data_IF_668214211594
#
_entry.id   IF_668214211594
#
_cell.length_a   1.000
_cell.length_b   1.000
_cell.length_c   1.000
_cell.angle_alpha   90.00
_cell.angle_beta   90.00
_cell.angle_gamma   90.00
#
_symmetry.space_group_name_H-M   'P 1'
#
loop_
_entity.id
_entity.type
_entity.pdbx_description
1 polymer ?
#
# COMPACT_ATOMS: atom_id res chain seq x y z
N UNK A 1 0.68 27.48 -11.28
CA UNK A 1 -0.03 27.05 -9.79
C UNK A 1 0.17 25.63 -9.19
N UNK A 2 0.65 25.42 -7.88
CA UNK A 2 0.63 23.76 -7.93
C UNK A 2 -1.02 23.55 -7.57
N UNK A 3 -0.74 21.72 -8.29
CA UNK A 3 -2.06 21.43 -8.02
C UNK A 3 -3.11 21.35 -6.67
N UNK A 4 -3.63 22.14 -6.09
CA UNK A 4 -4.05 22.17 -4.86
C UNK A 4 -5.04 21.29 -4.51
N UNK A 5 -4.64 19.77 -4.39
CA UNK A 5 -5.27 19.25 -4.13
C UNK A 5 -6.10 18.98 -2.72
N UNK A 6 -6.96 19.88 -2.21
CA UNK A 6 -7.20 19.91 -0.75
C UNK A 6 -7.46 18.58 -0.25
N UNK A 7 -7.35 18.46 1.15
CA UNK A 7 -8.05 17.30 1.44
C UNK A 7 -9.61 17.69 1.19
N UNK A 8 -10.38 16.22 0.54
CA UNK A 8 -11.52 16.59 -0.15
C UNK A 8 -12.26 16.80 0.83
N UNK A 9 -12.74 18.57 0.70
CA UNK A 9 -13.80 18.59 1.96
C UNK A 9 -15.21 18.11 1.89
N UNK A 10 -15.43 17.18 2.13
CA UNK A 10 -16.41 16.82 2.28
C UNK A 10 -17.69 17.56 2.01
N UNK A 11 -18.26 17.85 0.51
CA UNK A 11 -19.47 18.43 0.22
C UNK A 11 -20.40 17.21 0.26
N UNK A 12 -20.31 16.48 1.17
CA UNK A 12 -21.19 14.90 0.62
C UNK A 12 -22.00 14.97 2.28
N UNK A 13 -23.13 14.52 1.93
CA UNK A 13 -24.15 14.41 3.28
C UNK A 13 -24.14 12.85 3.37
N UNK A 14 -23.89 12.24 2.74
CA UNK A 14 -23.55 10.79 3.08
C UNK A 14 -22.92 10.44 4.54
N UNK A 15 -23.89 9.57 5.43
CA UNK A 15 -23.41 9.00 6.63
C UNK A 15 -22.59 7.94 5.97
N UNK A 16 -21.37 7.94 5.59
CA UNK A 16 -19.97 7.27 5.98
C UNK A 16 -19.87 6.28 7.35
N UNK A 17 -19.62 5.21 7.26
CA UNK A 17 -19.07 4.41 8.47
C UNK A 17 -17.69 4.51 8.45
N UNK A 18 -16.71 4.99 9.16
CA UNK A 18 -15.53 5.00 9.34
C UNK A 18 -14.86 4.65 10.34
N UNK A 19 -13.54 4.02 9.75
CA UNK A 19 -12.79 3.14 10.16
C UNK A 19 -12.38 3.81 11.67
N UNK A 20 -12.38 3.52 12.99
CA UNK A 20 -11.65 3.53 13.69
C UNK A 20 -10.26 3.35 14.36
N UNK A 21 -9.27 3.65 13.35
CA UNK A 21 -8.23 3.53 13.35
C UNK A 21 -7.67 4.62 14.78
N UNK A 22 -6.81 3.51 15.60
CA UNK A 22 -5.74 4.75 15.88
C UNK A 22 -4.69 5.64 15.26
N UNK A 23 -3.99 6.47 16.11
CA UNK A 23 -3.39 7.37 15.79
C UNK A 23 -1.78 7.38 16.32
N UNK A 24 -0.74 7.02 16.02
CA UNK A 24 0.84 6.88 16.27
C UNK A 24 1.16 7.61 16.15
N UNK A 25 2.07 8.60 17.43
CA UNK A 25 2.81 9.93 16.65
C UNK A 25 4.10 9.20 16.42
N UNK A 26 4.64 10.16 15.72
CA UNK A 26 6.10 9.39 15.13
C UNK A 26 7.26 10.30 16.28
N UNK A 27 7.14 11.52 16.60
CA UNK A 27 8.11 11.62 17.32
C UNK A 27 8.39 11.33 18.80
N UNK A 28 6.83 10.89 19.57
CA UNK A 28 7.13 9.59 20.42
C UNK A 28 7.92 8.22 20.06
N UNK A 29 7.39 7.62 19.24
CA UNK A 29 8.42 6.34 18.18
C UNK A 29 9.95 6.88 18.25
N UNK A 30 10.15 8.21 17.62
CA UNK A 30 11.46 8.52 17.44
C UNK A 30 12.09 8.48 18.90
N UNK A 31 11.66 9.30 19.81
CA UNK A 31 12.06 9.48 21.35
C UNK A 31 11.74 8.12 22.24
N UNK A 32 12.03 6.99 21.02
CA UNK A 32 11.63 5.50 22.12
C UNK A 32 10.72 5.45 23.26
N UNK A 33 9.23 6.09 22.97
CA UNK A 33 8.77 6.34 24.34
C UNK A 33 7.83 4.96 24.42
N UNK A 34 7.95 4.67 25.64
CA UNK A 34 7.42 2.94 26.02
C UNK A 34 5.52 3.08 25.88
N UNK A 35 5.20 4.13 26.15
CA UNK A 35 3.43 3.96 25.98
C UNK A 35 3.00 4.04 24.41
N UNK A 36 3.44 4.71 23.36
CA UNK A 36 3.38 4.33 21.92
C UNK A 36 3.84 3.53 20.94
N UNK A 37 5.07 2.86 21.96
CA UNK A 37 5.84 1.44 21.69
C UNK A 37 4.44 0.86 21.49
N UNK A 38 4.16 0.35 22.75
CA UNK A 38 3.15 -0.57 23.13
C UNK A 38 1.53 0.05 22.86
N UNK A 39 1.37 0.99 21.98
CA UNK A 39 0.17 1.23 21.40
C UNK A 39 0.11 1.26 19.72
N UNK A 40 1.53 1.41 19.14
CA UNK A 40 1.83 0.66 17.95
C UNK A 40 1.83 -0.85 17.62
N UNK A 41 2.50 -1.36 18.73
CA UNK A 41 2.47 -2.85 19.19
C UNK A 41 0.64 -3.47 19.23
N UNK A 42 -0.19 -3.26 19.96
CA UNK A 42 -1.94 -3.28 19.71
C UNK A 42 -2.35 -2.73 18.61
N UNK A 43 -1.75 -2.03 17.82
CA UNK A 43 -2.25 -1.09 16.62
C UNK A 43 -2.03 -2.46 15.58
N UNK A 44 -0.49 -2.83 15.83
CA UNK A 44 -0.24 -3.53 14.77
C UNK A 44 -0.70 -5.34 14.56
N UNK A 45 -1.20 -5.57 16.22
CA UNK A 45 -2.09 -6.71 16.32
C UNK A 45 -3.17 -6.75 16.33
N UNK A 46 -3.96 -6.30 16.39
CA UNK A 46 -5.48 -6.11 16.51
C UNK A 46 -5.53 -5.37 15.44
N UNK A 47 -5.59 -4.56 14.60
CA UNK A 47 -5.99 -3.61 13.75
C UNK A 47 -5.41 -3.99 12.46
N UNK A 48 -4.28 -3.72 12.07
CA UNK A 48 -3.10 -4.19 11.11
C UNK A 48 -3.08 -2.91 10.40
N UNK A 49 -3.68 -1.96 10.57
CA UNK A 49 -4.14 -0.07 10.06
C UNK A 49 -3.83 0.80 10.95
N UNK A 50 -3.38 1.75 10.98
CA UNK A 50 -2.95 2.79 11.86
C UNK A 50 -2.81 4.27 10.99
N UNK A 51 -3.16 5.09 11.55
CA UNK A 51 -2.40 6.23 11.12
C UNK A 51 -0.87 6.82 11.98
N UNK A 52 0.02 7.37 11.21
CA UNK A 52 0.96 7.86 12.01
C UNK A 52 1.01 9.13 11.47
N UNK A 53 1.06 10.09 12.94
CA UNK A 53 1.26 11.49 12.71
C UNK A 53 2.48 12.00 12.40
N UNK A 54 2.63 12.94 11.14
CA UNK A 54 4.03 12.88 10.82
C UNK A 54 3.66 15.00 10.49
N UNK A 55 2.72 15.54 11.97
CA UNK A 55 3.11 16.61 11.40
C UNK A 55 4.18 17.03 12.57
N UNK A 56 4.77 16.57 12.91
CA UNK A 56 5.76 16.72 14.16
C UNK A 56 7.31 17.19 13.60
N UNK A 57 8.09 17.68 14.31
CA UNK A 57 9.74 18.36 13.70
C UNK A 57 10.27 16.92 13.42
N UNK A 58 10.18 15.80 13.66
CA UNK A 58 11.17 14.46 13.76
C UNK A 58 10.59 14.09 12.24
N UNK A 59 9.23 14.57 11.76
CA UNK A 59 9.23 14.03 10.56
C UNK A 59 9.52 15.56 9.14
N UNK A 60 9.94 16.11 9.65
CA UNK A 60 10.14 17.87 8.94
C UNK A 60 10.71 17.71 7.65
N UNK A 61 9.83 18.35 6.89
CA UNK A 61 9.49 18.05 5.05
C UNK A 61 9.41 16.55 4.60
N UNK A 62 8.83 15.81 5.15
CA UNK A 62 7.84 14.67 4.72
C UNK A 62 6.58 15.08 3.71
N UNK A 63 5.80 15.63 4.93
CA UNK A 63 4.80 16.33 4.44
C UNK A 63 4.88 17.36 3.26
N UNK A 64 6.12 18.25 3.29
CA UNK A 64 5.89 19.36 1.50
C UNK A 64 6.92 18.63 0.41
N UNK A 65 7.57 17.13 0.87
CA UNK A 65 8.33 16.48 -0.23
C UNK A 65 6.44 15.64 -0.38
N UNK A 66 6.13 15.00 0.13
CA UNK A 66 4.87 14.24 -0.56
C UNK A 66 3.77 15.28 -1.40
N UNK A 67 3.93 16.78 -0.96
CA UNK A 67 2.64 17.72 -1.83
C UNK A 67 3.65 18.20 -3.03
N UNK A 68 5.09 18.19 -3.14
CA UNK A 68 5.80 18.08 -4.22
C UNK A 68 5.69 17.01 -5.04
N UNK A 69 5.89 15.79 -4.56
CA UNK A 69 5.81 14.97 -5.52
C UNK A 69 4.17 14.71 -5.81
N UNK A 70 3.48 15.00 -5.29
CA UNK A 70 2.35 14.85 -5.75
C UNK A 70 1.88 15.83 -6.89
N UNK A 71 2.26 16.87 -7.30
CA UNK A 71 2.52 17.89 -8.23
C UNK A 71 2.71 17.69 -9.13
N UNK A 72 4.39 16.99 -9.11
CA UNK A 72 5.01 16.38 -10.39
C UNK A 72 4.32 15.31 -10.81
N UNK A 73 3.66 14.32 -9.98
CA UNK A 73 3.01 13.22 -10.68
C UNK A 73 1.88 13.41 -10.98
N UNK A 74 0.95 14.31 -10.59
CA UNK A 74 -0.37 14.73 -11.37
C UNK A 74 -0.06 15.56 -12.43
N UNK A 75 0.70 16.08 -12.40
CA UNK A 75 1.06 16.98 -14.12
C UNK A 75 1.59 15.88 -14.86
N UNK A 76 2.59 14.63 -14.89
CA UNK A 76 2.99 13.77 -15.09
C UNK A 76 1.41 12.79 -15.94
N UNK A 77 0.57 12.41 -15.13
CA UNK A 77 -0.78 11.43 -15.35
C UNK A 77 -1.71 12.20 -16.34
N UNK A 78 -1.54 13.75 -16.44
CA UNK A 78 -2.06 14.53 -17.46
C UNK A 78 -1.48 14.18 -19.08
N UNK A 79 -0.42 13.68 -19.10
CA UNK A 79 0.21 13.71 -20.28
C UNK A 79 -0.68 12.44 -21.29
N UNK A 80 -0.61 12.42 -22.78
CA UNK A 80 -1.70 11.55 -23.33
C UNK A 80 -0.83 10.05 -23.05
N UNK A 81 -2.19 8.95 -23.30
CA UNK A 81 -1.57 7.54 -22.99
C UNK A 81 -0.39 7.36 -23.78
N UNK A 82 -0.34 7.27 -25.23
CA UNK A 82 0.37 7.42 -25.92
C UNK A 82 2.30 7.63 -25.41
N UNK A 83 2.23 8.54 -24.31
CA UNK A 83 3.56 8.73 -23.73
C UNK A 83 3.38 8.10 -22.71
N UNK A 84 2.34 7.83 -21.98
CA UNK A 84 2.95 6.82 -20.60
C UNK A 84 3.36 6.00 -20.93
N UNK A 85 2.65 5.46 -22.17
CA UNK A 85 3.00 3.78 -22.36
C UNK A 85 4.66 3.26 -23.33
N UNK A 86 5.25 4.46 -23.02
CA UNK A 86 6.69 4.16 -23.52
C UNK A 86 7.49 4.08 -22.07
N UNK A 87 6.81 3.96 -21.24
CA UNK A 87 7.44 3.77 -19.69
C UNK A 87 6.65 2.32 -19.19
N UNK A 88 5.68 1.92 -20.01
CA UNK A 88 5.22 0.05 -19.68
C UNK A 88 6.32 -1.16 -19.69
N UNK A 89 7.08 -1.12 -18.78
CA UNK A 89 8.02 -2.23 -19.14
C UNK A 89 8.11 -3.53 -18.30
N UNK A 90 6.65 -3.73 -18.19
CA UNK A 90 6.09 -4.47 -17.84
C UNK A 90 6.57 -5.27 -15.95
N UNK A 91 7.36 -4.28 -15.80
CA UNK A 91 7.96 -4.35 -14.32
C UNK A 91 6.58 -4.14 -13.28
N UNK A 92 6.89 -5.03 -11.93
CA UNK A 92 6.30 -4.17 -10.59
C UNK A 92 6.80 -3.66 -9.65
N UNK A 93 8.21 -3.03 -10.39
CA UNK A 93 8.43 -1.96 -9.31
C UNK A 93 9.24 -0.63 -9.48
N UNK A 94 9.01 -0.77 -11.18
CA UNK A 94 9.07 -0.01 -11.95
C UNK A 94 8.44 1.02 -13.29
N UNK A 95 8.11 1.78 -13.89
CA UNK A 95 7.56 2.46 -14.76
C UNK A 95 6.11 2.67 -14.60
N UNK A 96 5.61 2.86 -15.66
CA UNK A 96 4.11 2.85 -15.93
C UNK A 96 2.96 1.79 -16.03
N UNK A 97 1.96 2.11 -14.95
CA UNK A 97 1.09 0.58 -15.76
C UNK A 97 -0.22 1.04 -15.98
N UNK A 98 -0.93 1.08 -17.20
CA UNK A 98 -2.22 1.21 -17.70
C UNK A 98 -3.33 0.95 -16.67
N UNK A 99 -4.71 1.25 -16.91
CA UNK A 99 -6.00 1.05 -16.28
C UNK A 99 -6.20 -0.28 -16.84
N UNK A 100 -6.75 -1.13 -16.13
CA UNK A 100 -8.05 -2.62 -16.43
C UNK A 100 -6.74 -3.73 -16.70
N UNK A 101 -5.30 -3.58 -16.46
CA UNK A 101 -4.36 -4.86 -16.40
C UNK A 101 -4.78 -5.46 -15.03
N UNK A 102 -5.68 -5.26 -14.43
CA UNK A 102 -6.00 -6.31 -13.05
C UNK A 102 -7.30 -6.33 -12.71
N UNK A 103 -7.71 -6.95 -12.11
CA UNK A 103 -9.39 -6.96 -11.24
C UNK A 103 -9.67 -5.77 -10.85
N UNK A 104 -10.81 -5.56 -10.90
CA UNK A 104 -11.06 -4.40 -10.23
C UNK A 104 -12.16 -4.52 -9.01
N UNK A 105 -12.30 -3.40 -8.31
CA UNK A 105 -13.20 -4.00 -6.76
C UNK A 105 -14.31 -4.62 -7.14
N UNK A 106 -15.01 -4.69 -7.88
CA UNK A 106 -16.36 -5.40 -8.28
C UNK A 106 -16.06 -6.82 -9.32
N UNK A 107 -16.93 -7.52 -8.80
CA UNK A 107 -16.82 -9.08 -9.86
C UNK A 107 -17.06 -8.81 -11.38
N UNK A 108 -15.91 -9.40 -12.08
CA UNK A 108 -15.95 -9.11 -13.25
C UNK A 108 -15.63 -7.84 -13.79
N UNK A 109 -14.87 -7.01 -12.97
CA UNK A 109 -14.74 -5.76 -13.41
C UNK A 109 -13.12 -5.64 -13.36
N UNK A 110 -12.79 -4.79 -13.82
CA UNK A 110 -11.34 -4.61 -14.28
C UNK A 110 -11.16 -3.25 -13.03
N UNK A 111 -9.64 -3.18 -12.97
CA UNK A 111 -9.30 -2.32 -11.58
C UNK A 111 -9.51 -0.47 -12.96
N UNK A 112 -10.02 0.21 -11.72
CA UNK A 112 -10.10 1.74 -12.09
C UNK A 112 -8.54 2.48 -11.93
N UNK A 113 -7.38 1.80 -11.80
CA UNK A 113 -6.36 3.39 -11.57
C UNK A 113 -4.74 2.62 -12.74
N UNK A 114 -4.72 3.97 -12.59
CA UNK A 114 -3.05 3.63 -13.20
C UNK A 114 -2.19 3.77 -12.38
N UNK A 115 -0.50 3.31 -12.33
CA UNK A 115 0.12 3.93 -11.54
C UNK A 115 1.33 3.86 -12.03
N UNK A 116 2.21 4.99 -11.95
CA UNK A 116 3.82 5.03 -12.02
C UNK A 116 4.47 4.63 -10.59
N UNK A 117 5.41 3.96 -10.99
CA UNK A 117 6.15 3.28 -9.90
C UNK A 117 7.84 3.42 -10.07
N UNK A 118 8.47 3.79 -8.78
CA UNK A 118 9.43 3.83 -8.64
C UNK A 118 10.08 3.46 -7.66
N UNK A 119 11.10 2.04 -8.04
CA UNK A 119 11.86 1.16 -7.27
C UNK A 119 12.59 2.34 -5.89
N UNK A 120 12.94 1.66 -4.57
CA UNK A 120 14.02 2.31 -4.00
C UNK A 120 15.04 3.13 -4.79
N UNK A 121 15.85 2.29 -5.52
CA UNK A 121 16.79 2.27 -6.09
C UNK A 121 16.91 2.81 -7.57
N UNK A 122 15.71 2.96 -8.08
CA UNK A 122 14.99 3.18 -9.39
C UNK A 122 15.56 4.30 -10.27
N UNK A 123 15.60 5.27 -9.57
CA UNK A 123 16.11 6.49 -10.01
C UNK A 123 17.54 7.31 -10.19
N UNK A 124 18.57 6.01 -9.39
CA UNK A 124 20.25 6.11 -10.01
C UNK A 124 20.36 4.59 -10.54
N UNK A 125 19.88 4.29 -10.14
CA UNK A 125 20.32 2.84 -11.03
C UNK A 125 19.52 1.99 -11.70
N UNK A 126 19.03 2.37 -13.03
CA UNK A 126 18.01 1.91 -13.68
C UNK A 126 18.15 1.64 -15.28
N UNK A 127 18.13 0.19 -16.22
CA UNK A 127 18.01 0.33 -17.56
C UNK A 127 16.61 1.15 -18.17
N UNK A 128 15.49 1.03 -17.45
CA UNK A 128 14.61 1.49 -17.62
C UNK A 128 14.05 2.96 -17.07
N UNK A 129 14.21 3.76 -17.36
CA UNK A 129 14.64 5.21 -17.04
C UNK A 129 12.86 5.76 -16.74
N UNK A 130 12.89 6.83 -15.69
CA UNK A 130 11.60 7.29 -15.77
C UNK A 130 10.83 8.56 -16.21
N UNK A 131 9.94 9.12 -16.19
CA UNK A 131 9.68 10.30 -17.12
C UNK A 131 10.90 11.13 -16.64
N UNK A 132 10.45 12.51 -17.50
CA UNK A 132 11.43 13.52 -17.74
C UNK A 132 10.85 14.57 -16.35
N UNK A 133 9.74 14.71 -16.26
CA UNK A 133 9.41 15.39 -14.83
C UNK A 133 10.04 14.91 -13.68
N UNK A 134 9.98 13.51 -13.44
CA UNK A 134 9.98 12.97 -12.11
C UNK A 134 12.12 12.99 -12.48
N UNK A 135 12.99 12.82 -13.24
CA UNK A 135 14.32 13.01 -13.08
C UNK A 135 14.41 14.07 -13.06
N UNK A 136 13.87 15.99 -13.57
CA UNK A 136 13.56 16.72 -12.99
C UNK A 136 13.70 17.02 -11.49
N UNK A 137 13.00 16.37 -11.01
CA UNK A 137 12.64 16.54 -9.71
C UNK A 137 13.42 15.58 -8.74
N UNK A 138 14.01 14.86 -9.15
CA UNK A 138 14.70 13.41 -8.99
C UNK A 138 15.29 13.98 -7.25
N UNK A 139 15.89 14.97 -7.23
CA UNK A 139 16.51 15.37 -5.67
C UNK A 139 15.05 15.27 -4.62
N UNK A 140 14.25 15.91 -4.88
CA UNK A 140 12.52 15.55 -4.11
C UNK A 140 12.24 14.24 -3.94
N UNK A 141 12.54 13.68 -5.21
CA UNK A 141 11.59 11.96 -4.93
C UNK A 141 12.45 10.88 -3.88
N UNK A 142 14.20 11.37 -4.16
CA UNK A 142 14.70 10.50 -3.50
C UNK A 142 14.77 11.91 -1.98
N UNK A 143 14.78 12.13 -1.54
CA UNK A 143 13.90 12.49 -0.04
C UNK A 143 13.14 12.54 0.11
N UNK A 144 11.90 12.08 -0.42
CA UNK A 144 10.80 11.68 -0.43
C UNK A 144 10.60 10.34 0.51
N UNK A 145 11.39 9.21 -0.56
CA UNK A 145 11.29 7.92 -0.55
C UNK A 145 12.42 7.72 0.21
N UNK A 146 13.31 8.16 1.09
CA UNK A 146 14.63 7.95 2.13
C UNK A 146 13.86 8.72 3.24
N UNK A 147 12.94 9.32 3.30
CA UNK A 147 12.18 9.98 4.98
C UNK A 147 10.99 8.80 5.04
N UNK A 148 10.60 8.37 3.83
CA UNK A 148 9.68 7.00 3.98
C UNK A 148 9.60 6.03 4.60
N UNK A 149 10.96 5.48 3.99
CA UNK A 149 11.92 4.51 4.62
C UNK A 149 12.28 4.49 5.70
N UNK A 150 12.80 6.09 6.15
CA UNK A 150 12.87 6.31 7.94
C UNK A 150 12.14 6.01 8.90
N UNK A 151 11.03 6.30 7.98
CA UNK A 151 9.61 6.29 9.03
C UNK A 151 9.43 5.11 9.15
N UNK A 152 9.20 4.25 7.92
CA UNK A 152 9.02 2.69 8.30
C UNK A 152 9.98 1.58 8.88
N UNK A 153 11.27 2.45 8.66
CA UNK A 153 12.32 1.54 9.66
C UNK A 153 12.40 1.40 11.18
N UNK A 154 12.16 2.88 11.16
CA UNK A 154 11.55 3.21 13.08
C UNK A 154 10.34 2.44 13.37
N UNK A 155 9.74 2.48 12.46
CA UNK A 155 8.01 1.26 13.04
C UNK A 155 8.60 0.50 13.24
N UNK A 156 9.40 -0.43 12.14
CA UNK A 156 10.02 -1.73 12.34
C UNK A 156 10.74 -1.87 13.50
N UNK A 157 11.30 -1.19 14.19
CA UNK A 157 12.45 -0.96 15.31
C UNK A 157 11.56 -1.02 16.34
N UNK A 158 10.57 0.21 16.54
CA UNK A 158 9.95 -0.23 17.31
C UNK A 158 9.16 -1.42 18.05
N UNK A 159 8.31 -2.02 17.18
CA UNK A 159 7.87 -3.28 16.85
C UNK A 159 9.42 -4.45 17.72
N UNK A 160 9.89 -4.54 17.04
CA UNK A 160 11.44 -5.02 17.18
C UNK A 160 11.62 -5.03 18.81
N UNK A 161 11.54 -3.97 19.38
CA UNK A 161 11.73 -3.42 20.93
C UNK A 161 10.35 -3.82 21.72
N UNK A 162 9.17 -3.40 21.14
CA UNK A 162 8.06 -3.83 21.71
C UNK A 162 7.68 -5.15 21.85
N UNK A 163 8.41 -6.09 21.16
CA UNK A 163 8.33 -7.40 21.34
C UNK A 163 9.62 -8.09 22.09
N UNK A 164 10.30 -7.48 22.35
CA UNK A 164 11.61 -7.96 22.92
C UNK A 164 12.82 -8.77 22.01
N UNK A 165 12.84 -8.46 20.54
CA UNK A 165 13.53 -8.98 19.40
C UNK A 165 15.30 -8.27 19.52
N UNK A 166 16.38 -9.11 18.87
CA UNK A 166 17.14 -9.07 19.74
C UNK A 166 18.18 -9.42 18.41
N UNK A 167 19.51 -8.69 17.98
CA UNK A 167 20.08 -9.00 16.65
C UNK A 167 19.57 -9.22 15.49
N UNK A 168 19.92 -10.50 14.68
CA UNK A 168 19.66 -10.91 13.64
C UNK A 168 17.93 -10.77 13.63
N UNK A 169 17.08 -10.76 14.31
CA UNK A 169 15.67 -11.33 14.89
C UNK A 169 14.81 -10.41 14.52
N UNK A 170 15.47 -9.34 14.47
CA UNK A 170 14.70 -7.54 14.46
C UNK A 170 13.84 -7.60 12.99
N UNK A 171 12.87 -7.11 13.23
CA UNK A 171 12.31 -6.72 11.83
C UNK A 171 12.70 -6.46 10.55
N UNK A 172 13.38 -4.87 11.34
CA UNK A 172 14.00 -3.85 10.11
C UNK A 172 15.17 -4.88 9.87
N UNK A 173 15.99 -6.04 10.51
CA UNK A 173 17.22 -6.81 9.87
C UNK A 173 16.84 -7.42 8.72
N UNK A 174 15.22 -7.61 8.50
CA UNK A 174 14.92 -7.95 7.08
C UNK A 174 15.04 -6.87 6.04
N UNK A 175 15.16 -5.90 6.93
CA UNK A 175 14.88 -4.13 4.84
C UNK A 175 15.76 -3.67 5.14
N UNK A 176 17.64 -4.29 5.05
CA UNK A 176 18.85 -3.61 4.87
C UNK A 176 18.86 -2.91 3.26
N UNK A 177 20.18 -2.21 3.32
CA UNK A 177 20.73 -2.00 1.77
C UNK A 177 21.54 -2.52 1.53
N UNK A 178 21.65 -3.57 1.78
CA UNK A 178 23.28 -4.31 1.76
C UNK A 178 22.76 -5.57 0.53
N UNK A 179 21.40 -5.30 -0.31
CA UNK A 179 20.98 -6.00 -0.74
C UNK A 179 19.76 -5.48 -2.27
N UNK A 180 19.25 -5.85 -2.63
CA UNK A 180 18.31 -5.82 -4.05
C UNK A 180 17.34 -6.01 -2.98
N UNK A 181 15.98 -5.14 -3.01
CA UNK A 181 14.24 -5.59 -2.69
C UNK A 181 13.83 -4.74 -3.70
N UNK A 182 11.95 -5.50 -3.41
CA UNK A 182 11.39 -5.03 -4.15
C UNK A 182 11.22 -3.61 -3.58
N UNK A 183 11.56 -3.06 -2.92
CA UNK A 183 10.62 -1.72 -2.14
C UNK A 183 10.71 -0.83 -3.28
N UNK A 184 9.28 0.13 -3.25
CA UNK A 184 9.20 0.91 -4.03
C UNK A 184 8.14 2.25 -3.88
N UNK A 185 8.35 3.31 -4.18
CA UNK A 185 7.18 4.25 -4.76
C UNK A 185 6.24 4.20 -5.15
N UNK A 186 4.64 3.67 -5.37
CA UNK A 186 3.84 3.80 -6.17
C UNK A 186 3.15 5.17 -6.24
N UNK A 187 3.03 5.64 -6.97
CA UNK A 187 1.96 6.53 -7.26
C UNK A 187 0.61 6.07 -8.31
N UNK A 188 -0.62 6.52 -7.56
CA UNK A 188 -1.97 6.26 -8.27
C UNK A 188 -2.66 7.17 -8.40
N UNK A 189 -3.37 7.16 -10.07
CA UNK A 189 -4.82 7.59 -10.37
C UNK A 189 -5.80 7.34 -10.93
N UNK A 190 -6.34 7.59 -9.72
CA UNK A 190 -7.79 6.68 -10.26
C UNK A 190 -8.51 7.69 -11.27
N UNK A 191 -8.84 8.02 -12.54
CA UNK A 191 -9.34 8.86 -12.97
C UNK A 191 -10.56 9.12 -13.05
N UNK A 192 -10.94 10.34 -13.41
CA UNK A 192 -12.79 10.53 -13.16
C UNK A 192 -13.71 9.74 -13.85
N UNK A 193 -14.54 9.51 -13.87
CA UNK A 193 -16.01 8.93 -14.46
C UNK A 193 -15.56 9.27 -16.15
N UNK A 194 -15.20 10.74 -16.41
CA UNK A 194 -15.39 11.09 -18.00
C UNK A 194 -14.20 10.33 -18.78
N UNK A 195 -13.08 10.01 -18.15
CA UNK A 195 -11.47 9.45 -18.59
C UNK A 195 -11.59 7.56 -18.59
N UNK A 196 -12.42 7.07 -17.51
CA UNK A 196 -12.61 5.80 -17.90
C UNK A 196 -14.11 5.14 -17.99
N UNK A 197 -13.61 3.51 -18.21
CA UNK A 197 -14.52 3.18 -18.77
C UNK A 197 -15.87 2.58 -17.64
N UNK A 198 -17.09 2.01 -17.70
CA UNK A 198 -17.82 1.38 -16.78
C UNK A 198 -17.41 0.30 -15.68
N UNK A 199 -16.80 -0.60 -16.68
CA UNK A 199 -15.96 -1.69 -16.38
C UNK A 199 -14.47 -1.79 -15.15
N UNK A 200 -14.22 -0.15 -15.32
CA UNK A 200 -12.91 0.23 -14.70
C UNK A 200 -13.40 0.02 -13.22
N UNK A 201 -13.63 -0.25 -12.18
CA UNK A 201 -14.15 0.02 -10.82
C UNK A 201 -12.61 -0.17 -10.01
N UNK A 202 -12.15 0.74 -8.96
CA UNK A 202 -11.62 0.64 -8.08
C UNK A 202 -10.06 0.02 -7.74
N UNK A 203 -9.71 -0.65 -6.98
CA UNK A 203 -9.15 -1.87 -6.59
C UNK A 203 -9.45 -2.57 -5.49
N UNK A 204 -8.95 -4.37 -6.11
CA UNK A 204 -9.61 -4.75 -5.58
C UNK A 204 -9.52 -5.17 -4.41
N UNK A 205 -10.90 -6.16 -3.32
CA UNK A 205 -10.00 -6.27 -2.12
C UNK A 205 -8.78 -7.48 -2.06
N UNK A 206 -7.74 -6.78 -0.97
CA UNK A 206 -6.15 -7.67 -1.38
C UNK A 206 -5.88 -7.49 -0.11
N UNK A 207 -4.38 -8.21 0.50
CA UNK A 207 -3.85 -7.29 1.63
C UNK A 207 -2.62 -7.39 0.81
N UNK A 208 -1.78 -6.37 1.46
CA UNK A 208 -0.37 -6.04 0.47
C UNK A 208 0.73 -7.22 0.61
N UNK A 209 1.53 -7.11 0.24
CA UNK A 209 2.93 -7.83 -0.37
C UNK A 209 3.61 -7.61 0.54
N UNK A 210 3.79 -6.02 1.43
CA UNK A 210 4.51 -5.27 1.95
C UNK A 210 5.17 -6.08 3.15
N UNK A 211 6.12 -5.33 3.72
CA UNK A 211 5.67 -5.39 5.79
C UNK A 211 4.76 -4.19 6.13
N UNK A 212 5.51 -3.18 5.89
CA UNK A 212 4.43 -1.68 5.91
C UNK A 212 4.30 -0.91 5.03
N UNK A 213 3.23 -0.76 4.25
CA UNK A 213 2.69 -0.02 3.44
C UNK A 213 2.59 1.47 3.72
N UNK A 214 3.02 2.35 3.67
CA UNK A 214 3.29 3.85 4.02
C UNK A 214 2.44 4.76 2.86
N UNK A 215 1.12 5.11 3.15
CA UNK A 215 0.39 5.59 2.45
C UNK A 215 -0.34 7.17 2.74
N UNK A 216 -0.13 7.81 1.52
CA UNK A 216 -0.51 9.46 1.67
C UNK A 216 -2.02 9.71 0.49
N UNK A 217 -2.85 10.23 1.03
CA UNK A 217 -4.02 9.85 0.55
C UNK A 217 -4.75 11.30 0.65
N UNK A 218 -5.27 12.07 0.05
CA UNK A 218 -6.00 13.68 0.71
C UNK A 218 -7.27 13.52 0.44
N UNK A 219 -7.81 12.27 -0.47
CA UNK A 219 -9.05 12.04 -0.85
C UNK A 219 -9.36 10.48 -0.54
N UNK A 220 -10.86 10.80 -0.05
CA UNK A 220 -11.50 9.20 0.33
C UNK A 220 -11.14 8.35 -1.15
N UNK A 221 -11.83 6.96 -0.40
CA UNK A 221 -11.70 6.08 -1.47
C UNK A 221 -11.11 4.48 -0.83
N UNK A 222 -10.42 4.78 -0.09
CA UNK A 222 -9.90 3.70 1.00
C UNK A 222 -10.98 2.93 1.43
N UNK A 223 -11.22 1.84 1.91
CA UNK A 223 -11.88 0.68 2.50
C UNK A 223 -11.32 -0.01 3.24
N UNK A 224 -11.45 -0.59 4.64
CA UNK A 224 -11.12 -1.87 5.31
C UNK A 224 -12.01 -2.52 6.25
N UNK A 225 -12.60 -3.85 6.15
CA UNK A 225 -13.41 -4.31 6.55
C UNK A 225 -13.99 -3.43 7.98
N UNK A 226 -15.17 -3.14 8.03
CA UNK A 226 -15.55 -2.89 9.78
C UNK A 226 -15.26 -3.45 10.67
N UNK A 227 -15.63 -3.03 11.84
CA UNK A 227 -14.78 -3.35 13.36
C UNK A 227 -15.84 -4.71 13.42
N UNK A 228 -15.00 -6.19 13.59
CA UNK A 228 -16.03 -7.49 14.13
C UNK A 228 -16.66 -8.02 12.53
N UNK A 229 -16.64 -7.32 11.41
CA UNK A 229 -16.85 -8.33 9.91
C UNK A 229 -15.67 -9.86 9.69
N UNK A 230 -16.32 -10.36 9.42
CA UNK A 230 -15.56 -11.52 8.44
C UNK A 230 -15.43 -11.44 7.57
N UNK A 231 -14.12 -11.53 6.81
CA UNK A 231 -13.61 -11.28 5.38
C UNK A 231 -15.09 -11.68 4.44
N UNK A 232 -16.14 -12.46 4.57
CA UNK A 232 -16.81 -13.09 3.67
C UNK A 232 -18.08 -11.84 4.34
N UNK A 233 -18.21 -11.26 5.14
CA UNK A 233 -18.91 -10.22 5.37
C UNK A 233 -19.08 -8.73 4.16
N UNK A 234 -19.88 -8.43 3.61
CA UNK A 234 -19.61 -7.14 2.62
C UNK A 234 -20.11 -5.89 3.56
N UNK A 235 -19.38 -5.84 4.28
CA UNK A 235 -19.29 -4.66 5.25
C UNK A 235 -17.48 -3.88 5.76
N UNK A 236 -18.01 -2.81 5.08
CA UNK A 236 -16.88 -2.10 5.00
C UNK A 236 -16.70 -0.57 5.58
N UNK A 237 -15.56 -0.04 6.18
CA UNK A 237 -15.70 1.04 6.94
C UNK A 237 -14.41 1.83 5.92
N UNK A 238 -14.76 3.18 5.84
CA UNK A 238 -14.13 3.96 5.05
C UNK A 238 -12.92 4.93 6.00
N UNK A 239 -11.74 4.86 5.45
CA UNK A 239 -10.37 5.49 6.03
C UNK A 239 -10.35 6.73 5.84
N UNK A 240 -10.29 7.34 6.58
CA UNK A 240 -10.39 9.05 6.45
C UNK A 240 -9.14 9.26 6.24
N UNK A 241 -8.84 10.24 5.10
CA UNK A 241 -8.26 11.21 4.79
C UNK A 241 -7.69 12.18 5.05
N UNK A 242 -6.22 12.44 6.31
CA UNK A 242 -6.20 13.04 7.77
C UNK A 242 -4.78 14.00 6.97
N UNK A 243 -5.25 15.35 6.63
CA UNK A 243 -4.09 16.66 6.85
C UNK A 243 -2.58 16.17 7.91
N UNK A 244 -1.44 15.81 7.55
CA UNK A 244 -0.50 15.88 8.59
C UNK A 244 -0.11 14.35 9.27
N UNK A 245 -1.16 13.67 8.13
CA UNK A 245 -0.81 11.99 8.58
C UNK A 245 -0.98 11.54 7.64
N UNK A 246 0.17 10.05 7.68
CA UNK A 246 0.04 8.75 6.82
C UNK A 246 -0.65 7.72 7.46
N UNK A 247 -1.12 6.89 6.34
CA UNK A 247 -2.06 5.48 6.60
C UNK A 247 -1.11 4.69 6.76
N UNK A 248 -0.69 3.80 7.66
CA UNK A 248 -0.02 2.67 7.61
C UNK A 248 -1.02 1.73 7.43
N UNK A 249 -0.26 0.55 7.03
CA UNK A 249 -0.69 -0.84 6.99
C UNK A 249 0.32 -1.85 7.35
N UNK A 250 0.20 -2.92 8.22
CA UNK A 250 0.89 -4.03 8.16
C UNK A 250 0.37 -4.94 7.12
N UNK A 251 1.57 -5.52 6.10
CA UNK A 251 1.27 -6.52 5.31
C UNK A 251 1.85 -7.78 5.56
N UNK A 252 1.68 -8.44 4.06
CA UNK A 252 1.58 -9.97 4.06
C UNK A 252 3.45 -10.25 5.07
N UNK A 253 4.19 -9.71 4.38
CA UNK A 253 5.59 -9.66 4.97
C UNK A 253 6.14 -10.14 5.94
N UNK A 254 5.47 -8.69 6.83
CA UNK A 254 5.14 -8.49 8.24
C UNK A 254 4.78 -9.45 9.19
N UNK A 255 3.27 -10.19 8.66
CA UNK A 255 2.57 -10.84 9.38
C UNK A 255 3.32 -12.03 9.57
N UNK A 256 4.45 -12.50 8.25
CA UNK A 256 4.55 -13.78 8.14
C UNK A 256 6.18 -13.49 8.64
N UNK A 257 6.88 -12.53 8.63
CA UNK A 257 8.01 -12.41 9.74
C UNK A 257 7.88 -12.35 11.27
N UNK A 258 6.90 -11.86 11.67
CA UNK A 258 6.14 -12.01 12.80
C UNK A 258 5.89 -13.27 13.57
N UNK A 259 5.73 -14.11 12.64
CA UNK A 259 5.12 -15.75 13.20
C UNK A 259 3.36 -15.64 13.49
N UNK A 260 2.71 -14.58 11.96
CA UNK A 260 1.57 -14.25 12.32
C UNK A 260 0.58 -13.59 13.41
N UNK A 261 1.86 -13.07 14.10
CA UNK A 261 1.15 -11.84 15.56
C UNK A 261 0.95 -11.07 15.32
N UNK A 262 1.71 -10.60 14.12
CA UNK A 262 0.51 -8.81 13.55
C UNK A 262 -0.19 -9.36 12.47
N UNK A 263 -1.42 -8.32 12.20
CA UNK A 263 -2.30 -8.43 11.14
C UNK A 263 -2.24 -7.53 10.38
N UNK A 264 -1.91 -8.63 9.13
CA UNK A 264 -2.07 -8.38 7.45
C UNK A 264 -4.07 -8.04 7.60
N UNK A 265 -3.78 -7.38 6.62
CA UNK A 265 -5.57 -6.53 6.73
C UNK A 265 -6.22 -6.60 5.21
N UNK A 266 -6.97 -7.07 4.76
CA UNK A 266 -8.14 -7.11 3.79
C UNK A 266 -8.32 -5.51 3.44
N UNK A 267 -8.31 -4.64 2.15
CA UNK A 267 -8.66 -3.40 2.10
C UNK A 267 -8.99 -3.56 0.37
N UNK A 268 -9.68 -2.28 0.02
CA UNK A 268 -9.98 -2.45 -1.32
C UNK A 268 -10.49 -0.63 -1.82
N UNK A 269 -10.55 -0.31 -3.16
CA UNK A 269 -10.45 1.08 -2.97
C UNK A 269 -11.68 1.11 -4.12
N UNK A 270 -12.39 1.65 -3.54
CA UNK A 270 -13.83 2.29 -4.05
C UNK A 270 -14.09 3.76 -4.73
N UNK A 271 -14.82 3.85 -5.65
CA UNK A 271 -15.05 5.33 -6.38
C UNK A 271 -15.84 5.97 -5.30
N UNK A 272 -15.65 7.24 -5.55
CA UNK A 272 -16.40 8.12 -4.48
C UNK A 272 -17.06 8.99 -5.37
N UNK A 273 -18.12 9.92 -5.09
CA UNK A 273 -18.89 10.60 -5.73
C UNK A 273 -17.76 11.90 -6.73
N UNK A 274 -16.84 12.67 -5.68
CA UNK A 274 -16.12 13.17 -6.35
C UNK A 274 -15.24 12.90 -7.64
N UNK A 275 -15.34 11.60 -7.48
CA UNK A 275 -14.68 11.46 -9.12
C UNK A 275 -15.57 10.82 -10.24
N UNK A 276 -17.00 11.93 -9.89
CA UNK A 276 -17.64 11.86 -11.37
C UNK A 276 -16.82 13.30 -11.49
N UNK A 277 -16.14 13.79 -11.34
CA UNK A 277 -15.70 15.41 -12.20
C UNK A 277 -13.98 15.60 -11.72
N UNK A 278 -13.83 14.81 -10.76
CA UNK A 278 -12.07 14.76 -10.44
C UNK A 278 -11.29 13.72 -10.52
N UNK A 279 -10.16 13.04 -10.57
CA UNK A 279 -9.40 12.25 -10.38
C UNK A 279 -8.58 12.06 -8.92
N UNK A 280 -8.91 10.89 -8.60
CA UNK A 280 -8.25 10.62 -7.10
C UNK A 280 -6.67 10.13 -7.35
N UNK A 281 -5.93 10.63 -6.21
CA UNK A 281 -4.55 11.01 -6.35
C UNK A 281 -4.03 9.94 -4.79
N UNK A 282 -2.86 9.11 -4.83
CA UNK A 282 -2.55 8.20 -3.67
C UNK A 282 -1.17 8.09 -4.07
N UNK A 283 -0.09 8.33 -3.02
CA UNK A 283 1.31 7.92 -3.03
C UNK A 283 0.97 6.38 -1.72
N UNK A 284 1.73 5.55 -1.96
CA UNK A 284 2.11 4.56 -1.36
C UNK A 284 3.80 4.58 -1.75
N UNK A 285 4.42 4.47 -0.43
CA UNK A 285 5.56 3.39 -0.21
C UNK A 285 5.59 2.37 0.04
N UNK A 286 6.22 0.95 0.05
CA UNK A 286 5.72 -0.11 0.33
C UNK A 286 7.02 -0.61 0.24
N UNK A 287 7.18 -1.06 1.78
CA UNK A 287 8.65 -1.38 2.24
C UNK A 287 8.86 -3.00 2.14
N UNK A 288 9.53 -3.64 1.84
CA UNK A 288 9.28 -4.77 1.25
C UNK A 288 10.90 -5.77 1.90
N UNK A 289 10.88 -6.77 2.51
CA UNK A 289 12.32 -7.87 2.79
C UNK A 289 12.84 -7.19 1.44
N UNK A 290 14.95 -7.62 2.22
CA UNK A 290 15.72 -7.96 0.80
C UNK A 290 15.36 -8.56 0.36
N UNK A 291 15.56 -9.37 -0.70
CA UNK A 291 15.47 -10.44 -1.44
C UNK A 291 15.96 -11.76 -1.15
N UNK A 292 15.65 -13.16 -0.71
CA UNK A 292 16.32 -14.36 -0.46
C UNK A 292 15.84 -14.17 0.65
N UNK A 293 15.23 -13.06 1.53
CA UNK A 293 14.49 -13.14 3.09
C UNK A 293 13.44 -14.25 3.09
N UNK A 294 13.60 -15.27 3.82
CA UNK A 294 12.81 -16.46 4.42
C UNK A 294 11.79 -16.29 4.98
N UNK A 295 10.37 -16.41 5.24
CA UNK A 295 9.40 -16.89 6.12
C UNK A 295 8.69 -17.85 6.14
N UNK A 296 7.53 -18.15 6.95
CA UNK A 296 6.45 -19.18 6.91
C UNK A 296 5.43 -18.71 6.24
N UNK A 297 4.81 -19.57 5.83
CA UNK A 297 3.80 -18.88 4.93
C UNK A 297 2.56 -18.75 5.73
N UNK A 298 1.17 -18.43 5.34
CA UNK A 298 -0.11 -19.00 6.39
C UNK A 298 -0.45 -20.16 5.72
N UNK A 299 -0.32 -20.73 4.60
CA UNK A 299 -0.39 -22.67 4.31
C UNK A 299 1.03 -23.48 4.99
N UNK A 300 2.02 -22.93 5.73
CA UNK A 300 3.36 -23.73 6.32
C UNK A 300 4.27 -23.47 5.25
N UNK A 301 4.50 -23.11 4.38
CA UNK A 301 5.41 -22.87 3.79
C UNK A 301 6.58 -22.34 3.83
N UNK A 302 7.29 -23.01 3.52
CA UNK A 302 9.15 -21.77 3.40
C UNK A 302 9.30 -21.46 1.76
N UNK A 303 9.30 -20.12 2.12
CA UNK A 303 8.81 -19.38 0.97
C UNK A 303 10.00 -18.17 1.40
N UNK A 304 10.52 -17.58 -0.10
CA UNK A 304 11.40 -16.25 -0.31
C UNK A 304 10.48 -15.35 -0.74
N UNK A 305 10.74 -14.08 0.12
CA UNK A 305 9.72 -12.53 -0.03
C UNK A 305 9.51 -12.37 -1.73
N UNK A 306 10.80 -12.27 -2.53
CA UNK A 306 10.56 -12.69 -4.02
C UNK A 306 9.45 -13.71 -4.85
N UNK A 307 9.74 -14.72 -3.99
CA UNK A 307 8.64 -15.52 -4.73
C UNK A 307 7.15 -15.24 -4.73
N UNK A 308 7.16 -15.00 -3.30
CA UNK A 308 6.07 -14.35 -2.68
C UNK A 308 5.22 -13.55 -3.56
N UNK A 309 6.19 -12.31 -3.52
CA UNK A 309 5.97 -10.86 -4.50
C UNK A 309 5.29 -11.15 -5.71
N UNK A 310 6.09 -12.33 -6.62
CA UNK A 310 5.72 -12.28 -8.14
C UNK A 310 4.65 -13.34 -7.61
N UNK A 311 3.95 -14.48 -6.80
CA UNK A 311 2.94 -15.18 -6.94
C UNK A 311 1.66 -14.57 -6.90
N UNK A 312 2.08 -13.22 -5.85
CA UNK A 312 0.75 -12.38 -5.66
C UNK A 312 0.74 -11.87 -6.97
N UNK A 313 1.65 -11.10 -7.88
CA UNK A 313 1.50 -10.25 -8.70
C UNK A 313 0.74 -10.70 -9.96
N UNK A 314 1.00 -12.51 -9.56
CA UNK A 314 0.03 -12.83 -10.83
C UNK A 314 -0.99 -12.94 -10.69
N UNK A 315 -1.85 -13.14 -9.17
CA UNK A 315 -2.46 -13.26 -8.45
C UNK A 315 -3.69 -11.76 -9.14
N UNK A 316 -2.86 -10.92 -8.98
CA UNK A 316 -3.51 -9.52 -9.08
C UNK A 316 -4.24 -9.78 -10.48
N UNK A 317 -3.22 -10.04 -11.37
CA UNK A 317 -3.50 -10.12 -12.72
C UNK A 317 -4.81 -11.31 -13.09
N UNK A 318 -4.74 -12.19 -12.44
CA UNK A 318 -5.91 -13.43 -12.49
C UNK A 318 -7.14 -12.53 -12.74
N UNK A 319 -8.08 -13.54 -13.47
CA UNK A 319 -9.65 -13.23 -12.86
C UNK A 319 -9.69 -13.56 -11.49
N UNK A 320 -11.18 -12.73 -11.42
CA UNK A 320 -11.58 -13.31 -10.31
C UNK A 320 -12.08 -14.51 -9.91
N UNK A 321 -12.22 -15.52 -11.18
CA UNK A 321 -12.49 -17.01 -11.04
C UNK A 321 -10.79 -17.61 -10.66
N UNK A 322 -10.20 -17.45 -11.03
CA UNK A 322 -8.50 -17.92 -10.59
C UNK A 322 -8.44 -17.53 -9.43
N UNK A 323 -8.74 -16.11 -8.81
CA UNK A 323 -8.70 -15.38 -7.38
C UNK A 323 -9.16 -16.42 -6.48
N UNK A 324 -10.55 -17.08 -6.45
CA UNK A 324 -10.99 -17.67 -5.32
C UNK A 324 -10.54 -19.21 -5.67
N UNK A 325 -9.41 -19.09 -6.44
CA UNK A 325 -8.97 -20.65 -6.36
C UNK A 325 -7.99 -20.85 -5.08
N UNK A 326 -7.42 -19.83 -4.73
CA UNK A 326 -6.49 -19.90 -3.76
C UNK A 326 -6.08 -18.86 -2.95
N UNK A 327 -5.61 -18.35 -1.96
CA UNK A 327 -5.60 -17.62 -0.83
C UNK A 327 -4.54 -16.01 -0.84
N UNK A 328 -3.79 -16.14 -1.92
CA UNK A 328 -2.71 -15.33 -1.76
C UNK A 328 -3.06 -14.51 -2.17
N UNK A 329 -4.05 -13.95 -2.88
CA UNK A 329 -4.52 -12.24 -2.96
C UNK A 329 -4.83 -11.59 -1.30
N UNK A 330 -5.28 -12.57 -0.66
CA UNK A 330 -5.61 -12.07 0.51
C UNK A 330 -4.80 -12.43 1.77
N UNK A 331 -3.88 -12.74 0.99
CA UNK A 331 -2.27 -13.40 2.15
C UNK A 331 -2.81 -14.82 3.18
N UNK A 332 -3.81 -15.15 2.73
CA UNK A 332 -4.27 -16.50 3.64
C UNK A 332 -5.15 -15.91 5.01
N UNK A 333 -5.90 -14.99 5.21
CA UNK A 333 -6.53 -15.14 5.60
C UNK A 333 -8.27 -15.33 5.92
N UNK A 334 -8.43 -15.32 4.81
CA UNK A 334 -9.82 -16.47 4.59
C UNK A 334 -9.99 -17.67 5.86
N UNK A 335 -11.09 -17.63 6.58
CA UNK A 335 -11.96 -19.04 7.50
C UNK A 335 -11.90 -19.99 6.53
N UNK A 336 -11.76 -20.84 7.67
CA UNK A 336 -11.57 -22.46 7.17
C UNK A 336 -12.47 -23.21 6.72
N UNK A 337 -13.86 -22.54 6.72
CA UNK A 337 -14.86 -22.51 5.48
C UNK A 337 -14.79 -21.94 4.44
N UNK A 338 -14.13 -21.54 4.53
CA UNK A 338 -13.39 -20.56 3.11
C UNK A 338 -12.66 -21.28 2.57
N UNK A 339 -11.63 -22.08 3.41
CA UNK A 339 -10.46 -22.64 2.96
C UNK A 339 -10.79 -24.03 2.20
N UNK A 340 -11.83 -24.46 3.00
CA UNK A 340 -12.50 -25.90 2.41
C UNK A 340 -13.52 -25.43 0.96
N UNK A 341 -13.97 -24.52 1.07
CA UNK A 341 -14.73 -24.14 -0.75
C UNK A 341 -13.49 -23.94 -1.27
N UNK A 342 -12.20 -23.15 -1.42
CA UNK A 342 -11.19 -23.28 -2.21
C UNK A 342 -10.76 -24.66 -2.97
N UNK A 343 -10.67 -25.86 -1.62
CA UNK A 343 -10.12 -26.81 -1.90
C UNK A 343 -10.98 -27.75 -2.69
N UNK A 344 -12.51 -27.79 -2.20
CA UNK A 344 -13.21 -28.53 -3.32
C UNK A 344 -13.24 -27.99 -4.48
N UNK A 345 -13.10 -26.60 -5.25
CA UNK A 345 -13.23 -26.28 -6.37
C UNK A 345 -12.13 -26.11 -7.32
N UNK A 346 -10.71 -27.11 -6.51
CA UNK A 346 -9.63 -27.33 -7.45
C UNK A 346 -9.55 -28.84 -7.62
N UNK A 347 -10.47 -29.84 -7.09
CA UNK A 347 -10.48 -31.14 -7.42
C UNK A 347 -11.24 -31.63 -8.36
N UNK A 348 -12.11 -31.02 -9.17
CA UNK A 348 -12.83 -31.06 -10.20
C UNK A 348 -12.15 -31.11 -11.85
#
# INVERSE_FOLDING_TARGET
MPHQISPSPYADDRKFSVAELQTISFAKLASCDPEEQHRLMVAAEQDGFFYLNISDLESKGLWSDYQGVLDVMASWFETPMEEKVKFAYGSDVQGYKPLGLQTGATEKSKDGFETLRVAQQGLDWTVKPLPGQVLASKELFNDFINKSRMHVLSILSSLSDATGLEGEERYERSHRDDGPSNSSMTFHRYPSRKVRDSDNVGHNKHTDISSIAFLFAQQWGLQVPARGAQPEDDAWDWVQPKAGHAICNVGDSLRFLSGMRFRSVLHRVMPVAEMEHSHRYSIAYFCRPVHGTMFRDSEGRMISCDTWFSHKFDIYRATHEEQRKNTILTGGIESAESRSRIHSSVVV
#
